data_IF_214669275512
#
_entry.id   IF_214669275512
#
_cell.length_a   1.000
_cell.length_b   1.000
_cell.length_c   1.000
_cell.angle_alpha   90.00
_cell.angle_beta   90.00
_cell.angle_gamma   90.00
#
_symmetry.space_group_name_H-M   'P 1'
#
loop_
_entity.id
_entity.type
_entity.pdbx_description
1 polymer ?
#
# COMPACT_ATOMS: atom_id res chain seq x y z
N UNK A 1 16.28 -5.38 -0.55
CA UNK A 1 15.47 -5.88 -1.13
C UNK A 1 13.67 -5.98 -1.09
N UNK A 2 13.67 -6.11 -2.48
CA UNK A 2 11.71 -6.16 -2.83
C UNK A 2 11.32 -7.19 -1.36
N UNK A 3 9.98 -7.19 -0.88
CA UNK A 3 9.45 -7.89 0.35
C UNK A 3 8.25 -8.87 -1.05
N UNK A 4 7.79 -8.27 -2.16
CA UNK A 4 6.61 -8.83 -2.67
C UNK A 4 6.23 -7.84 -3.67
N UNK A 5 5.79 -7.76 -4.88
CA UNK A 5 5.03 -6.72 -5.81
C UNK A 5 3.62 -7.83 -6.36
N UNK A 6 2.32 -6.97 -5.93
CA UNK A 6 1.61 -7.17 -6.35
C UNK A 6 0.61 -6.12 -7.65
N UNK A 7 -0.26 -6.74 -8.37
CA UNK A 7 -0.74 -5.77 -9.80
C UNK A 7 -1.98 -4.81 -9.06
N UNK A 8 -2.22 -4.04 -9.34
CA UNK A 8 -3.65 -3.11 -8.99
C UNK A 8 -4.73 -3.55 -9.96
N UNK A 9 -6.17 -3.34 -9.97
CA UNK A 9 -7.02 -3.69 -10.69
C UNK A 9 -6.92 -2.83 -12.17
N UNK A 10 -6.07 -2.04 -12.05
CA UNK A 10 -5.58 -0.93 -13.62
C UNK A 10 -4.28 -1.30 -13.65
N UNK A 11 -3.37 -2.56 -13.63
CA UNK A 11 -2.58 -2.95 -14.44
C UNK A 11 -0.88 -2.60 -13.88
N UNK A 12 -1.33 -1.72 -12.02
CA UNK A 12 0.20 -0.75 -12.03
C UNK A 12 0.70 -2.02 -11.04
N UNK A 13 2.10 -2.33 -11.20
CA UNK A 13 2.77 -2.69 -10.44
C UNK A 13 2.88 -1.90 -9.15
N UNK A 14 3.35 -2.38 -7.57
CA UNK A 14 3.36 -2.22 -6.08
C UNK A 14 3.92 -2.78 -6.02
N UNK A 15 4.97 -2.37 -5.35
CA UNK A 15 5.71 -3.40 -4.51
C UNK A 15 6.40 -2.82 -2.78
N UNK A 16 6.09 -3.48 -2.30
CA UNK A 16 6.83 -2.95 -0.70
C UNK A 16 8.10 -3.45 -0.17
N UNK A 17 9.13 -2.91 0.24
CA UNK A 17 10.68 -3.57 0.55
C UNK A 17 10.20 -4.26 1.92
N UNK A 18 11.52 -5.09 2.40
CA UNK A 18 11.68 -5.64 3.63
C UNK A 18 11.71 -4.95 4.78
N UNK A 19 12.81 -3.63 4.63
CA UNK A 19 12.85 -2.26 5.22
C UNK A 19 11.49 -1.46 5.55
N UNK A 20 11.26 -1.29 4.32
CA UNK A 20 9.44 -0.32 4.81
C UNK A 20 8.26 -1.53 5.69
N UNK A 21 8.61 -2.62 5.64
CA UNK A 21 7.58 -3.74 5.83
C UNK A 21 7.57 -3.53 7.64
N UNK A 22 8.91 -3.70 7.93
CA UNK A 22 9.64 -3.87 9.45
C UNK A 22 9.55 -2.23 9.69
N UNK A 23 9.18 -1.59 8.84
CA UNK A 23 8.97 0.32 10.16
C UNK A 23 7.55 0.15 9.67
N UNK A 24 6.94 -0.49 8.64
CA UNK A 24 4.91 -0.51 9.20
C UNK A 24 4.77 -0.83 10.42
N UNK A 25 5.64 -2.50 11.11
CA UNK A 25 4.96 -3.09 11.49
C UNK A 25 5.57 -2.77 13.32
N UNK A 26 6.84 -1.66 13.21
CA UNK A 26 7.53 -1.42 14.47
C UNK A 26 6.40 -1.02 15.48
N UNK A 27 6.95 -1.16 16.58
CA UNK A 27 5.52 -0.76 17.69
C UNK A 27 5.37 0.29 17.89
N UNK A 28 6.08 1.56 17.24
CA UNK A 28 5.54 3.09 17.46
C UNK A 28 4.83 3.23 16.35
N UNK A 29 4.66 2.45 15.47
CA UNK A 29 4.14 2.42 13.99
C UNK A 29 2.64 2.16 14.37
N UNK A 30 2.81 0.83 13.47
CA UNK A 30 0.91 0.01 12.84
C UNK A 30 1.42 -1.17 13.44
N UNK A 31 2.13 -1.49 14.57
CA UNK A 31 2.15 -2.94 15.16
C UNK A 31 1.14 -4.03 15.03
N UNK A 32 -0.12 -3.28 14.68
CA UNK A 32 -1.72 -4.13 14.49
C UNK A 32 -1.34 -4.71 12.82
N UNK A 33 -0.80 -4.28 12.52
CA UNK A 33 -0.32 -5.01 10.67
C UNK A 33 0.37 -5.92 10.55
N UNK A 34 1.39 -6.77 11.67
CA UNK A 34 1.74 -7.56 11.60
C UNK A 34 1.37 -8.85 10.89
N UNK A 35 0.31 -9.14 11.49
CA UNK A 35 -0.90 -10.14 10.96
C UNK A 35 -1.46 -10.45 9.61
N UNK A 36 -1.63 -8.77 9.11
CA UNK A 36 -3.01 -8.79 8.12
C UNK A 36 -1.96 -8.19 6.73
N UNK A 37 -0.87 -8.82 6.39
CA UNK A 37 -0.30 -8.74 5.25
C UNK A 37 -0.81 -9.13 4.06
N UNK A 38 -1.58 -10.28 4.28
CA UNK A 38 -2.49 -10.68 3.15
C UNK A 38 -3.54 -9.97 2.76
N UNK A 39 -4.03 -9.21 3.64
CA UNK A 39 -4.99 -7.92 3.71
C UNK A 39 -4.56 -6.93 2.86
N UNK A 40 -3.38 -6.34 3.57
CA UNK A 40 -3.03 -5.44 2.51
C UNK A 40 -2.49 -5.29 1.30
N UNK A 41 -2.38 -6.89 0.84
CA UNK A 41 -2.18 -6.66 -0.47
C UNK A 41 -3.69 -6.76 -1.44
N UNK A 42 -4.25 -7.61 -0.45
CA UNK A 42 -5.79 -7.31 -1.23
C UNK A 42 -6.53 -6.38 -1.33
N UNK A 43 -6.52 -5.33 -0.64
CA UNK A 43 -6.30 -4.00 -0.70
C UNK A 43 -5.69 -2.64 -1.37
N UNK A 44 -4.56 -3.38 -1.92
CA UNK A 44 -3.69 -3.18 -3.44
C UNK A 44 -4.92 -3.36 -4.32
N UNK A 45 -4.99 -4.92 -4.46
CA UNK A 45 -5.29 -5.85 -5.62
C UNK A 45 -6.83 -5.08 -6.28
N UNK A 46 -7.51 -5.19 -5.37
CA UNK A 46 -9.30 -5.05 -5.06
C UNK A 46 -9.17 -3.67 -4.90
N UNK A 47 -9.15 -2.82 -4.00
CA UNK A 47 -9.44 -1.61 -2.85
C UNK A 47 -9.71 -0.70 -3.87
N UNK A 48 -10.86 0.63 -3.27
CA UNK A 48 -10.96 1.25 -4.17
C UNK A 48 -9.94 2.16 -3.80
N UNK A 49 -8.93 3.11 -4.89
CA UNK A 49 -8.24 4.34 -5.09
C UNK A 49 -9.31 5.45 -5.03
N UNK A 50 -8.48 6.63 -4.00
CA UNK A 50 -8.60 7.93 -4.38
C UNK A 50 -6.77 8.22 -4.71
N UNK A 51 -6.86 9.59 -5.26
CA UNK A 51 -5.63 10.08 -5.66
C UNK A 51 -6.11 11.25 -4.44
N UNK A 52 -4.87 11.45 -4.09
CA UNK A 52 -4.49 12.52 -2.76
C UNK A 52 -4.51 13.84 -3.82
N UNK A 53 -5.79 14.98 -3.47
CA UNK A 53 -5.84 16.14 -4.20
C UNK A 53 -4.49 17.15 -3.77
N UNK A 54 -3.52 17.19 -3.27
CA UNK A 54 -2.25 18.02 -3.14
C UNK A 54 -1.36 17.25 -4.17
N UNK A 55 -1.11 16.30 -3.86
CA UNK A 55 -0.40 15.61 -4.46
C UNK A 55 -0.64 15.00 -5.70
N UNK A 56 -0.21 14.69 -6.61
CA UNK A 56 -0.79 13.92 -7.89
C UNK A 56 -0.25 12.34 -7.88
N UNK A 57 1.52 12.43 -7.22
CA UNK A 57 1.91 11.16 -7.68
C UNK A 57 1.15 10.04 -6.09
N UNK A 58 0.41 10.47 -5.13
CA UNK A 58 0.34 10.22 -3.79
C UNK A 58 -1.42 9.58 -4.45
N UNK A 59 -1.54 7.87 -4.03
CA UNK A 59 -2.80 7.41 -4.24
C UNK A 59 -2.78 6.80 -3.09
N UNK A 60 -4.18 6.88 -1.98
CA UNK A 60 -4.77 5.87 -1.15
C UNK A 60 -5.65 4.66 -1.62
N UNK A 61 -5.51 3.54 -0.78
CA UNK A 61 -5.90 2.34 -1.36
C UNK A 61 -6.97 1.93 0.04
N UNK A 62 -8.20 1.85 -0.03
CA UNK A 62 -9.10 1.85 0.91
C UNK A 62 -9.60 0.13 0.78
N UNK A 63 -10.07 -0.88 1.55
CA UNK A 63 -10.62 -2.04 1.22
C UNK A 63 -11.33 -2.25 2.87
N UNK A 64 -12.71 -2.53 2.76
CA UNK A 64 -13.09 -3.03 4.36
C UNK A 64 -12.64 -4.72 4.23
N UNK A 65 -12.87 -4.95 5.89
CA UNK A 65 -12.50 -6.21 5.98
C UNK A 65 -13.49 -6.40 7.70
N UNK A 66 -13.69 -7.49 8.02
CA UNK A 66 -14.39 -7.90 8.89
C UNK A 66 -14.04 -8.56 10.31
N UNK A 67 -12.56 -8.99 10.12
CA UNK A 67 -11.27 -9.47 11.03
C UNK A 67 -10.05 -8.91 11.31
N UNK A 68 -10.50 -7.61 11.50
CA UNK A 68 -9.32 -6.34 11.64
C UNK A 68 -9.44 -6.90 12.91
N UNK A 69 -7.87 -6.25 13.79
CA UNK A 69 -7.84 -6.08 15.16
C UNK A 69 -8.90 -5.17 15.86
N UNK A 70 -8.81 -5.09 16.99
CA UNK A 70 -9.78 -4.34 17.49
C UNK A 70 -11.36 -3.91 16.83
N UNK A 71 -11.94 -2.33 16.54
CA UNK A 71 -13.34 -2.58 16.22
C UNK A 71 -12.39 -1.68 14.42
N UNK A 72 -11.19 -2.42 14.40
CA UNK A 72 -11.22 -1.30 12.78
C UNK A 72 -11.68 -2.26 11.85
N UNK A 73 -12.09 -1.29 10.81
CA UNK A 73 -12.81 -1.62 9.75
C UNK A 73 -12.43 -1.71 8.40
N UNK A 74 -11.23 -1.39 7.99
CA UNK A 74 -10.67 -0.92 6.84
C UNK A 74 -9.14 -0.82 7.23
N UNK A 75 -8.48 -1.02 6.65
CA UNK A 75 -7.13 -1.68 5.71
C UNK A 75 -6.89 -0.23 4.61
N UNK A 76 -5.72 0.90 5.01
CA UNK A 76 -5.85 1.96 4.10
C UNK A 76 -4.29 1.88 3.73
N UNK A 77 -3.77 1.81 2.77
CA UNK A 77 -2.02 1.65 1.86
C UNK A 77 -2.20 2.91 1.38
N UNK A 78 -1.14 3.72 1.42
CA UNK A 78 -0.68 4.85 1.01
C UNK A 78 0.60 4.31 -0.38
N UNK A 79 0.22 4.61 -1.37
CA UNK A 79 1.02 4.22 -2.69
C UNK A 79 1.96 5.49 -2.83
N UNK A 80 3.36 5.98 -3.71
CA UNK A 80 3.97 7.05 -4.66
C UNK A 80 3.67 6.37 -5.99
N UNK A 81 3.24 6.54 -6.48
CA UNK A 81 3.61 6.52 -8.23
C UNK A 81 4.80 7.09 -8.39
N UNK A 82 5.57 6.34 -8.76
CA UNK A 82 7.19 6.90 -9.81
C UNK A 82 7.67 6.55 -11.05
N UNK A 83 8.33 7.46 -11.54
CA UNK A 83 8.90 6.38 -12.63
C UNK A 83 10.72 6.27 -12.54
N UNK A 84 11.21 5.71 -13.14
CA UNK A 84 12.55 5.43 -13.21
C UNK A 84 13.28 5.48 -14.35
N UNK A 85 14.33 6.19 -14.47
CA UNK A 85 14.55 6.00 -16.16
C UNK A 85 14.67 4.58 -17.04
N UNK A 86 14.42 4.20 -17.60
CA UNK A 86 14.84 3.41 -18.45
C UNK A 86 15.97 2.88 -19.08
N UNK A 87 16.75 1.96 -19.47
CA UNK A 87 17.74 1.81 -20.79
C UNK A 87 17.57 2.32 -21.68
N UNK A 88 16.06 3.08 -22.26
CA UNK A 88 16.56 3.43 -23.43
C UNK A 88 15.50 4.74 -23.51
N UNK A 89 15.54 5.75 -21.89
CA UNK A 89 15.00 6.89 -22.03
C UNK A 89 13.25 6.39 -21.49
N UNK A 90 13.02 5.29 -21.63
CA UNK A 90 11.19 5.21 -21.24
C UNK A 90 11.00 5.17 -19.72
N UNK A 91 10.20 6.16 -19.07
CA UNK A 91 9.83 6.01 -17.97
C UNK A 91 8.98 4.44 -17.62
N UNK A 92 10.27 3.71 -16.71
CA UNK A 92 9.39 2.46 -16.28
C UNK A 92 8.66 2.57 -15.25
N UNK A 93 7.53 2.18 -14.57
CA UNK A 93 7.01 2.80 -13.42
C UNK A 93 7.52 2.24 -11.83
N UNK A 94 8.02 2.42 -10.85
CA UNK A 94 8.20 2.67 -10.40
C UNK A 94 7.50 2.93 -8.68
N UNK A 95 6.32 2.24 -8.80
CA UNK A 95 5.71 2.55 -7.49
C UNK A 95 5.37 1.68 -6.49
N UNK A 96 5.42 2.74 -5.32
CA UNK A 96 5.64 1.38 -3.79
C UNK A 96 5.07 1.92 -2.82
N UNK A 97 5.00 1.06 -2.15
CA UNK A 97 3.97 1.18 -0.63
C UNK A 97 4.71 2.17 0.51
N UNK A 98 4.23 3.25 1.13
CA UNK A 98 4.70 4.37 1.76
C UNK A 98 4.80 4.23 3.42
N UNK A 99 3.09 3.44 3.98
CA UNK A 99 2.87 3.30 4.47
C UNK A 99 1.18 2.14 4.87
N UNK A 100 1.13 1.49 5.56
CA UNK A 100 -0.34 0.99 5.73
C UNK A 100 -0.77 0.88 7.12
N UNK A 101 -2.20 0.76 7.44
CA UNK A 101 -3.15 1.07 8.72
C UNK A 101 -4.33 0.52 8.85
N UNK A 102 -4.49 -0.02 9.62
CA UNK A 102 -6.29 -0.39 10.01
C UNK A 102 -6.92 0.98 10.88
N UNK A 103 -8.00 1.08 10.34
CA UNK A 103 -8.70 2.33 10.51
C UNK A 103 -10.45 2.01 10.53
N UNK A 104 -10.81 2.12 11.40
CA UNK A 104 -12.39 2.40 11.91
C UNK A 104 -13.00 3.73 10.59
N UNK A 105 -13.63 3.39 9.51
CA UNK A 105 -14.32 4.09 8.86
C UNK A 105 -16.46 3.44 9.13
N UNK A 106 -16.63 4.75 9.23
CA UNK A 106 -18.26 4.36 9.55
C UNK A 106 -18.93 4.59 7.78
#
# INVERSE_FOLDING_TARGET
MKRWTVRDRYGNDIYLTQERWEHIIDSINHPEMFAYENHLKETIESGQRKQDPLNPQKYRYIKAFVDLAEDNTHIIAIILFRFTEGNEGKPISNNYLVTAYQKEIG
#
